data_IF_609707958104
#
_entry.id   IF_609707958104
#
_cell.length_a   1.000
_cell.length_b   1.000
_cell.length_c   1.000
_cell.angle_alpha   90.00
_cell.angle_beta   90.00
_cell.angle_gamma   90.00
#
_symmetry.space_group_name_H-M   'P 1'
#
loop_
_entity.id
_entity.type
_entity.pdbx_description
1 polymer ?
#
# COMPACT_ATOMS: atom_id res chain seq x y z
N UNK A 1 -8.92 -1.74 -19.55
CA UNK A 1 -8.40 -2.97 -19.25
C UNK A 1 -7.36 -3.02 -18.96
N UNK A 2 -6.12 -2.54 -19.50
CA UNK A 2 -4.76 -2.07 -18.68
C UNK A 2 -4.92 -1.25 -17.78
N UNK A 3 -5.63 0.10 -17.53
CA UNK A 3 -6.16 1.16 -15.62
C UNK A 3 -6.46 -0.27 -15.26
N UNK A 4 -7.24 -1.23 -15.17
CA UNK A 4 -7.54 -1.98 -14.10
C UNK A 4 -6.23 -3.14 -14.14
N UNK A 5 -6.37 -3.56 -14.67
CA UNK A 5 -5.01 -4.50 -14.95
C UNK A 5 -3.68 -3.82 -14.02
N UNK A 6 -3.22 -2.04 -14.29
CA UNK A 6 -2.43 -1.79 -13.44
C UNK A 6 -2.74 -1.65 -11.46
N UNK A 7 -4.24 -1.28 -11.83
CA UNK A 7 -4.46 -1.11 -10.13
C UNK A 7 -4.75 -2.09 -9.60
N UNK A 8 -4.68 -3.88 -10.21
CA UNK A 8 -4.47 -5.07 -9.40
C UNK A 8 -3.36 -5.37 -9.22
N UNK A 9 -2.37 -4.90 -10.05
CA UNK A 9 -0.74 -5.43 -10.32
C UNK A 9 -0.41 -4.33 -9.00
N UNK A 10 -0.29 -3.12 -8.88
CA UNK A 10 -0.10 -2.32 -7.66
C UNK A 10 -0.26 -2.32 -6.38
N UNK A 11 -1.67 -3.21 -6.18
CA UNK A 11 -1.99 -3.69 -4.82
C UNK A 11 -0.97 -4.90 -4.51
N UNK A 12 -0.42 -5.54 -5.41
CA UNK A 12 0.16 -6.66 -5.13
C UNK A 12 2.15 -6.55 -5.03
N UNK A 13 2.22 -5.70 -5.64
CA UNK A 13 3.61 -5.12 -6.12
C UNK A 13 4.57 -5.29 -5.40
N UNK A 14 3.97 -4.84 -3.89
CA UNK A 14 5.31 -5.18 -2.63
C UNK A 14 5.35 -5.84 -2.97
N UNK A 15 5.05 -7.04 -2.74
CA UNK A 15 4.66 -8.67 -1.99
C UNK A 15 6.39 -9.15 -2.19
N UNK A 16 6.81 -9.21 -3.50
CA UNK A 16 8.58 -9.86 -3.73
C UNK A 16 9.59 -9.08 -2.38
N UNK A 17 9.25 -7.47 -2.04
CA UNK A 17 10.30 -6.76 -1.11
C UNK A 17 9.91 -7.38 0.00
N UNK A 18 8.80 -7.30 0.33
CA UNK A 18 7.90 -7.98 1.63
C UNK A 18 8.92 -9.17 2.01
N UNK A 19 8.69 -10.10 1.21
CA UNK A 19 8.89 -11.65 0.94
C UNK A 19 10.94 -11.09 1.15
N UNK A 20 11.72 -11.01 0.25
CA UNK A 20 12.94 -10.49 0.89
C UNK A 20 13.25 -9.89 2.23
N UNK A 21 12.74 -9.24 2.59
CA UNK A 21 13.21 -8.42 3.33
C UNK A 21 12.71 -9.65 5.40
N UNK A 22 11.47 -9.98 5.19
CA UNK A 22 11.29 -10.94 5.68
C UNK A 22 12.41 -12.29 6.23
N UNK A 23 12.75 -12.53 4.99
CA UNK A 23 13.79 -13.85 4.21
C UNK A 23 15.59 -13.52 5.02
N UNK A 24 15.71 -12.18 4.87
CA UNK A 24 17.16 -11.51 5.09
C UNK A 24 16.68 -11.22 6.58
N UNK A 25 15.97 -10.74 7.22
CA UNK A 25 15.91 -10.35 8.61
C UNK A 25 16.87 -9.02 8.86
N UNK A 26 17.20 -8.18 8.08
CA UNK A 26 17.84 -7.16 7.48
C UNK A 26 16.99 -6.02 6.67
N UNK A 27 16.19 -5.14 7.42
CA UNK A 27 16.05 -3.59 6.80
C UNK A 27 17.16 -2.51 7.03
N UNK A 28 17.94 -2.48 6.45
CA UNK A 28 18.38 -1.22 6.03
C UNK A 28 17.87 0.23 6.20
N UNK A 29 18.10 1.10 7.20
CA UNK A 29 17.59 2.25 7.53
C UNK A 29 16.87 3.16 6.36
N UNK A 30 17.91 3.26 5.28
CA UNK A 30 17.37 3.63 3.98
C UNK A 30 16.29 3.30 3.53
N UNK A 31 16.26 1.64 3.36
CA UNK A 31 15.18 1.05 3.09
C UNK A 31 13.52 1.51 3.51
N UNK A 32 13.27 1.45 5.23
CA UNK A 32 12.71 1.20 5.74
C UNK A 32 12.20 3.14 5.49
N UNK A 33 12.44 4.05 5.73
CA UNK A 33 11.97 5.44 5.05
C UNK A 33 11.65 5.36 3.61
N UNK A 34 11.91 4.44 2.82
CA UNK A 34 11.39 4.42 1.29
C UNK A 34 10.16 4.07 1.88
N UNK A 35 10.06 2.70 2.42
CA UNK A 35 8.80 1.91 2.98
C UNK A 35 7.73 3.08 3.56
N UNK A 36 7.81 4.06 4.43
CA UNK A 36 6.96 4.53 5.26
C UNK A 36 6.82 5.60 4.50
N UNK A 37 7.51 6.39 3.56
CA UNK A 37 6.82 7.28 2.50
C UNK A 37 6.10 6.50 1.74
N UNK A 38 6.19 5.16 1.02
CA UNK A 38 5.59 4.72 0.17
C UNK A 38 3.95 4.09 1.12
N UNK A 39 4.10 3.46 2.26
CA UNK A 39 2.69 4.00 2.91
C UNK A 39 2.06 4.67 3.32
N UNK A 40 2.93 5.87 3.62
CA UNK A 40 2.08 7.09 3.61
C UNK A 40 1.33 7.89 2.40
N UNK A 41 1.99 7.82 1.09
CA UNK A 41 1.25 7.80 0.04
C UNK A 41 -0.58 7.36 -0.12
N UNK A 42 -0.56 6.04 0.29
CA UNK A 42 -1.41 5.27 0.06
C UNK A 42 -2.43 5.39 1.13
N UNK A 43 -2.37 6.10 2.47
CA UNK A 43 -2.68 6.19 3.17
C UNK A 43 -3.13 7.83 3.02
N UNK A 44 -2.64 8.38 2.38
CA UNK A 44 -3.36 9.88 1.57
C UNK A 44 -4.15 9.47 0.85
N UNK A 45 -3.95 9.05 -0.40
CA UNK A 45 -5.13 8.33 -1.35
C UNK A 45 -6.53 8.07 -0.64
N UNK A 46 -6.55 6.60 0.96
CA UNK A 46 -7.95 6.83 1.51
C UNK A 46 -8.56 7.63 1.87
N UNK A 47 -7.79 8.98 2.18
CA UNK A 47 -8.51 10.00 2.67
C UNK A 47 -9.12 10.93 1.96
N UNK A 48 -8.39 10.61 0.59
CA UNK A 48 -8.85 11.27 -0.78
C UNK A 48 -9.97 10.98 -1.42
N UNK A 49 -10.15 8.95 -1.39
CA UNK A 49 -11.38 8.67 -1.63
C UNK A 49 -12.51 9.09 -0.50
N UNK A 50 -12.18 9.12 0.66
CA UNK A 50 -13.07 9.59 1.50
C UNK A 50 -13.74 11.20 1.33
N UNK A 51 -13.08 12.19 1.02
CA UNK A 51 -12.94 12.94 0.53
C UNK A 51 -14.18 13.26 -0.21
N UNK A 52 -13.08 12.49 -1.75
CA UNK A 52 -14.41 12.20 -2.95
C UNK A 52 -15.34 12.10 -2.55
N UNK A 53 -15.97 10.84 -1.77
CA UNK A 53 -16.96 10.24 -1.70
C UNK A 53 -17.82 11.02 -1.17
N UNK A 54 -17.35 11.76 0.03
CA UNK A 54 -18.05 12.70 0.52
C UNK A 54 -18.52 14.15 -0.23
N UNK A 55 -17.88 15.05 -0.75
CA UNK A 55 -17.84 16.13 -1.21
C UNK A 55 -18.48 16.23 -2.78
N UNK A 56 -18.04 14.91 -3.89
CA UNK A 56 -18.06 15.07 -4.87
C UNK A 56 -19.22 14.03 -5.14
N UNK A 57 -19.23 12.80 -4.41
CA UNK A 57 -20.14 11.74 -4.57
C UNK A 57 -19.49 10.75 -5.55
N UNK A 58 -17.91 11.12 -5.64
CA UNK A 58 -17.20 10.06 -7.11
C UNK A 58 -17.18 8.43 -5.68
N UNK A 59 -17.51 7.36 -6.38
CA UNK A 59 -17.11 6.44 -6.18
C UNK A 59 -16.60 5.57 -7.06
N UNK A 60 -15.30 4.76 -6.93
CA UNK A 60 -14.31 3.62 -7.76
C UNK A 60 -14.22 2.63 -7.25
N UNK A 61 -15.06 1.35 -7.35
CA UNK A 61 -14.93 0.36 -5.81
C UNK A 61 -13.65 -0.67 -6.62
N UNK A 62 -13.53 -0.37 -7.71
CA UNK A 62 -11.82 -1.11 -8.20
C UNK A 62 -10.78 -0.17 -7.68
N UNK A 63 -10.64 0.99 -8.02
CA UNK A 63 -9.94 1.60 -6.91
C UNK A 63 -9.94 1.82 -5.35
N UNK A 64 -10.67 1.34 -4.66
CA UNK A 64 -11.05 1.48 -3.44
C UNK A 64 -10.60 -0.07 -2.95
N UNK A 65 -11.37 -1.26 -3.25
CA UNK A 65 -10.72 -2.24 -3.57
C UNK A 65 -9.33 -2.74 -3.13
N UNK A 66 -8.63 -2.72 -4.31
CA UNK A 66 -7.35 -2.33 -4.17
C UNK A 66 -6.29 -1.87 -3.73
N UNK A 67 -6.76 -0.68 -3.64
CA UNK A 67 -5.76 0.46 -2.42
C UNK A 67 -5.76 -0.44 -0.93
N UNK A 68 -7.39 -0.62 -0.47
CA UNK A 68 -7.63 -1.07 1.08
C UNK A 68 -6.51 -2.62 1.22
N UNK A 69 -6.53 -3.61 0.21
CA UNK A 69 -5.78 -4.27 -0.06
C UNK A 69 -4.24 -4.56 -0.30
N UNK A 70 -3.76 -3.27 -0.78
CA UNK A 70 -2.45 -2.57 -0.89
C UNK A 70 -2.23 -2.08 0.91
N UNK A 71 -3.09 -1.45 1.70
CA UNK A 71 -2.62 -0.62 2.82
C UNK A 71 -2.95 -2.13 3.93
N UNK A 72 -3.65 -3.04 3.68
CA UNK A 72 -3.23 -3.93 4.41
C UNK A 72 -1.79 -4.68 4.71
N UNK A 73 -1.49 -5.01 3.16
CA UNK A 73 -0.22 -5.21 3.00
C UNK A 73 0.72 -4.49 3.34
N UNK A 74 1.23 -3.19 3.44
CA UNK A 74 2.14 -2.63 4.25
C UNK A 74 1.52 -2.30 5.62
N UNK A 75 0.76 -2.68 5.98
CA UNK A 75 -0.27 -2.62 7.76
C UNK A 75 1.31 -4.10 8.31
N UNK A 76 0.91 -4.92 7.69
CA UNK A 76 1.99 -6.42 7.54
C UNK A 76 3.45 -6.13 7.26
N UNK A 77 3.82 -5.36 6.64
CA UNK A 77 5.22 -4.50 7.01
C UNK A 77 5.34 -3.78 7.93
N UNK A 78 4.22 -2.96 8.26
CA UNK A 78 5.19 -2.62 9.62
C UNK A 78 5.00 -2.87 10.28
N UNK A 79 4.12 -4.44 10.94
CA UNK A 79 4.33 -4.93 11.80
C UNK A 79 4.83 -5.56 11.95
N UNK A 80 5.75 -6.53 10.92
CA UNK A 80 7.08 -7.43 10.93
C UNK A 80 8.57 -6.32 10.75
N UNK A 81 8.32 -4.85 10.60
CA UNK A 81 9.53 -3.90 10.76
C UNK A 81 9.61 -4.00 12.09
N UNK A 82 8.52 -3.50 13.03
CA UNK A 82 8.59 -3.08 14.50
C UNK A 82 8.62 -4.73 15.46
N UNK A 83 8.66 -5.71 14.57
CA UNK A 83 8.35 -7.06 15.68
C UNK A 83 9.96 -7.60 15.26
N UNK A 84 10.40 -7.43 14.11
CA UNK A 84 11.96 -8.56 14.01
C UNK A 84 12.79 -6.83 14.17
#
# INVERSE_FOLDING_TARGET
ILWTFSIYLESVAILPQLFMISKTGEAETITTHYLFFLGLYRALYLVNWIWRFYFEGFFDMIAIVAGVVQTILYCDFFYLYVTK
#
